data_IF_091149773278
#
_entry.id   IF_091149773278
#
_cell.length_a   1.000
_cell.length_b   1.000
_cell.length_c   1.000
_cell.angle_alpha   90.00
_cell.angle_beta   90.00
_cell.angle_gamma   90.00
#
_symmetry.space_group_name_H-M   'P 1'
#
loop_
_entity.id
_entity.type
_entity.pdbx_description
1 polymer ?
#
# COMPACT_ATOMS: atom_id res chain seq x y z
N UNK A 1 11.98 -12.39 -1.51
CA UNK A 1 11.89 -10.70 -1.45
C UNK A 1 13.17 -10.74 -0.23
N UNK A 2 12.96 -11.70 1.09
CA UNK A 2 13.90 -11.66 2.08
C UNK A 2 15.90 -11.33 1.47
N UNK A 3 16.08 -12.06 0.46
CA UNK A 3 17.55 -11.92 -0.02
C UNK A 3 18.03 -10.78 -0.56
N UNK A 4 16.27 -10.00 -1.45
CA UNK A 4 16.57 -8.78 -2.00
C UNK A 4 16.47 -7.40 -0.72
N UNK A 5 15.69 -7.75 0.14
CA UNK A 5 16.15 -6.64 1.28
C UNK A 5 16.95 -6.74 2.00
N UNK A 6 17.51 -8.11 2.33
CA UNK A 6 18.99 -8.09 2.96
C UNK A 6 20.29 -7.85 2.60
N UNK A 7 19.84 -7.82 0.63
CA UNK A 7 20.75 -6.88 -0.38
C UNK A 7 21.02 -5.54 0.30
N UNK A 8 19.67 -5.05 0.37
CA UNK A 8 19.34 -3.40 -0.22
C UNK A 8 20.11 -2.97 1.41
N UNK A 9 19.86 -3.72 2.57
CA UNK A 9 20.37 -3.06 3.90
C UNK A 9 21.97 -3.46 4.17
N UNK A 10 22.44 -4.74 3.45
CA UNK A 10 24.06 -4.72 2.74
C UNK A 10 24.83 -3.68 2.05
N UNK A 11 24.03 -2.91 0.92
CA UNK A 11 24.17 -2.06 0.15
C UNK A 11 24.28 -0.07 0.94
N UNK A 12 22.93 -0.62 1.61
CA UNK A 12 22.68 0.90 2.65
C UNK A 12 24.17 1.16 3.03
N UNK A 13 24.39 0.42 3.89
CA UNK A 13 25.40 0.28 4.91
C UNK A 13 26.76 0.79 4.08
N UNK A 14 27.06 -0.52 3.17
CA UNK A 14 28.18 -0.18 2.32
C UNK A 14 28.51 0.82 1.73
N UNK A 15 27.18 1.86 1.20
CA UNK A 15 27.70 3.14 0.76
C UNK A 15 27.52 4.61 1.78
N UNK A 16 27.52 3.67 3.11
CA UNK A 16 27.85 4.74 4.27
C UNK A 16 26.42 5.98 4.40
N UNK A 17 25.52 5.31 3.96
CA UNK A 17 24.02 5.87 4.33
C UNK A 17 23.18 5.68 5.48
N UNK A 18 23.75 4.89 6.67
CA UNK A 18 23.60 4.34 7.91
C UNK A 18 23.66 3.50 8.18
N UNK A 19 23.32 3.02 9.11
CA UNK A 19 23.67 1.14 9.51
C UNK A 19 22.23 0.28 8.71
N UNK A 20 22.31 -0.73 8.27
CA UNK A 20 21.50 -1.62 8.09
C UNK A 20 20.14 -1.67 8.54
N UNK A 21 20.52 -1.70 10.11
CA UNK A 21 18.19 -1.12 11.08
C UNK A 21 18.12 0.47 10.56
N UNK A 22 18.92 1.22 9.66
CA UNK A 22 18.28 2.60 9.31
C UNK A 22 17.96 2.89 8.03
N UNK A 23 17.83 1.27 6.77
CA UNK A 23 17.42 1.41 5.68
C UNK A 23 15.90 1.44 5.41
N UNK A 24 15.25 2.09 5.08
CA UNK A 24 13.69 2.08 5.37
C UNK A 24 13.09 0.87 4.36
N UNK A 25 12.52 0.30 4.81
CA UNK A 25 11.60 -0.85 4.02
C UNK A 25 10.08 -0.72 4.18
N UNK A 26 9.67 -0.65 2.53
CA UNK A 26 8.35 -1.03 2.54
C UNK A 26 7.93 -2.28 1.95
N UNK A 27 6.44 -2.52 2.32
CA UNK A 27 6.32 -3.80 2.00
C UNK A 27 4.70 -3.56 1.44
N UNK A 28 5.06 -4.64 0.32
CA UNK A 28 3.15 -4.20 -0.20
C UNK A 28 2.91 -5.77 -0.50
N UNK A 29 1.08 -5.59 -0.75
CA UNK A 29 0.64 -6.96 -0.73
C UNK A 29 -0.97 -6.27 -1.15
N UNK A 30 -1.76 -7.62 -1.77
CA UNK A 30 -3.00 -7.26 -2.10
C UNK A 30 -3.94 -7.73 -1.04
N UNK A 31 -5.02 -6.83 -0.92
CA UNK A 31 -6.11 -7.66 0.17
C UNK A 31 -7.57 -7.91 -0.50
N UNK A 32 -8.04 -8.59 0.01
CA UNK A 32 -9.83 -8.19 -0.07
C UNK A 32 -10.33 -8.53 1.48
N UNK A 33 -11.00 -7.78 2.00
CA UNK A 33 -11.87 -8.06 3.32
C UNK A 33 -12.92 -8.18 3.54
N UNK A 34 -13.51 -8.81 4.27
CA UNK A 34 -15.32 -8.99 4.88
C UNK A 34 -15.10 -9.27 6.23
N UNK A 35 -16.34 -8.59 6.97
CA UNK A 35 -16.66 -9.16 8.23
C UNK A 35 -15.84 -10.44 8.94
N UNK A 36 -16.41 -11.36 8.05
CA UNK A 36 -16.24 -12.93 8.18
C UNK A 36 -15.23 -13.09 7.12
N UNK A 37 -14.17 -14.52 7.22
CA UNK A 37 -13.55 -14.89 6.25
C UNK A 37 -14.09 -16.00 5.11
N UNK A 38 -15.21 -16.93 5.27
CA UNK A 38 -16.21 -17.23 4.21
C UNK A 38 -16.76 -16.52 3.35
N UNK A 39 -16.92 -15.40 3.44
CA UNK A 39 -17.82 -14.44 3.19
C UNK A 39 -16.85 -13.49 2.09
N UNK A 40 -15.63 -13.22 2.60
CA UNK A 40 -14.47 -12.87 1.80
C UNK A 40 -13.93 -13.27 0.49
N UNK A 41 -13.69 -15.00 1.10
CA UNK A 41 -13.39 -15.88 -0.17
C UNK A 41 -14.49 -16.25 -0.82
N UNK A 42 -15.55 -16.47 -0.53
CA UNK A 42 -16.84 -16.70 -1.39
C UNK A 42 -16.90 -15.01 -2.58
N UNK A 43 -16.80 -13.80 -2.13
CA UNK A 43 -16.97 -12.87 -2.70
C UNK A 43 -15.66 -12.36 -3.62
N UNK A 44 -14.76 -12.79 -3.20
CA UNK A 44 -13.55 -12.35 -4.01
C UNK A 44 -13.40 -13.43 -4.81
N UNK A 45 -13.30 -15.12 -4.74
CA UNK A 45 -12.84 -15.94 -5.88
C UNK A 45 -13.47 -15.82 -7.32
N UNK A 46 -14.80 -15.22 -7.28
CA UNK A 46 -15.10 -14.60 -9.18
C UNK A 46 -13.89 -13.81 -9.68
N UNK A 47 -13.78 -12.65 -8.99
CA UNK A 47 -12.43 -11.79 -9.01
C UNK A 47 -11.20 -12.21 -9.57
N UNK A 48 -10.63 -13.08 -8.36
CA UNK A 48 -9.67 -13.70 -8.60
C UNK A 48 -9.27 -15.05 -10.21
N UNK A 49 -10.33 -16.02 -9.92
CA UNK A 49 -10.72 -16.81 -10.98
C UNK A 49 -10.75 -16.21 -12.35
N UNK A 50 -10.81 -14.55 -12.44
CA UNK A 50 -11.33 -14.28 -13.94
C UNK A 50 -10.30 -13.69 -13.89
N UNK A 51 -9.03 -12.76 -13.24
CA UNK A 51 -8.06 -11.81 -13.31
C UNK A 51 -7.03 -12.64 -13.80
N UNK A 52 -6.86 -11.79 -14.89
CA UNK A 52 -5.38 -12.34 -15.52
C UNK A 52 -3.96 -12.80 -15.23
N UNK A 53 -3.90 -11.84 -13.46
CA UNK A 53 -2.66 -11.78 -13.41
C UNK A 53 -2.88 -13.05 -12.67
N UNK A 54 -3.92 -13.46 -11.85
CA UNK A 54 -4.29 -14.27 -10.95
C UNK A 54 -4.46 -16.46 -11.70
N UNK A 55 -5.24 -16.15 -13.18
CA UNK A 55 -5.53 -16.74 -13.89
C UNK A 55 -4.62 -17.82 -14.65
N UNK A 56 -4.92 -19.05 -14.58
CA UNK A 56 -4.44 -19.90 -15.07
C UNK A 56 -3.22 -20.50 -13.82
N UNK A 57 -3.49 -19.83 -12.75
CA UNK A 57 -1.95 -20.37 -11.46
C UNK A 57 -2.86 -21.21 -10.65
N UNK A 58 -2.30 -21.04 -9.43
CA UNK A 58 -2.47 -21.96 -8.54
C UNK A 58 -3.82 -21.17 -7.84
N UNK A 59 -4.64 -22.17 -7.01
CA UNK A 59 -5.60 -21.89 -6.14
C UNK A 59 -5.88 -20.63 -5.47
N UNK A 60 -6.90 -19.75 -5.23
CA UNK A 60 -7.02 -18.82 -3.82
C UNK A 60 -6.21 -19.15 -3.27
N UNK A 61 -7.07 -19.79 -2.20
CA UNK A 61 -6.15 -20.34 -1.42
C UNK A 61 -4.51 -21.10 -1.47
N UNK A 62 -3.91 -21.43 -2.34
CA UNK A 62 -2.35 -21.79 -2.56
C UNK A 62 -1.69 -20.27 -2.74
N UNK A 63 -2.65 -19.47 -3.72
CA UNK A 63 -1.58 -18.45 -3.64
C UNK A 63 -1.79 -17.64 -2.74
N UNK A 64 -2.69 -17.63 -1.65
CA UNK A 64 -2.73 -16.92 -0.65
C UNK A 64 -1.57 -16.87 0.25
N UNK A 65 -1.96 -18.38 0.62
CA UNK A 65 -0.51 -18.93 1.42
C UNK A 65 1.14 -18.60 0.80
N UNK A 66 1.25 -18.64 -0.60
CA UNK A 66 2.62 -18.14 -1.30
C UNK A 66 3.08 -16.93 -1.61
N UNK A 67 2.23 -16.06 -1.20
CA UNK A 67 2.45 -14.55 -1.46
C UNK A 67 1.74 -13.56 -0.27
N UNK A 68 1.81 -12.73 -0.45
CA UNK A 68 1.29 -11.34 0.28
C UNK A 68 -0.36 -11.12 0.02
N UNK A 69 -1.09 -12.22 -1.21
CA UNK A 69 -2.49 -11.54 -0.98
C UNK A 69 -3.21 -12.46 0.31
N UNK A 70 -3.95 -11.38 0.70
CA UNK A 70 -4.56 -11.84 2.08
C UNK A 70 -5.98 -11.17 1.97
N UNK A 71 -6.89 -12.49 2.14
CA UNK A 71 -8.06 -12.87 1.66
C UNK A 71 -8.70 -13.36 2.98
N UNK A 72 -10.02 -12.27 3.71
CA UNK A 72 -10.52 -13.03 4.82
C UNK A 72 -11.10 -11.97 6.10
N UNK A 73 -10.93 -12.14 7.02
CA UNK A 73 -11.50 -11.61 7.98
C UNK A 73 -10.21 -10.47 8.40
N UNK A 74 -10.57 -9.22 9.04
CA UNK A 74 -9.71 -8.25 9.30
C UNK A 74 -8.84 -9.08 10.56
N UNK A 75 -8.98 -9.71 11.43
CA UNK A 75 -8.04 -10.40 12.10
C UNK A 75 -7.32 -11.39 11.16
N UNK A 76 -7.88 -11.73 10.03
CA UNK A 76 -7.10 -12.71 9.41
C UNK A 76 -5.31 -11.56 9.01
N UNK A 77 -6.38 -10.80 7.92
CA UNK A 77 -4.74 -10.05 7.38
C UNK A 77 -4.20 -9.08 8.38
N UNK A 78 -4.42 -8.89 9.66
CA UNK A 78 -3.94 -8.56 10.90
C UNK A 78 -2.80 -10.00 11.05
N UNK A 79 -2.99 -10.94 11.81
CA UNK A 79 -2.58 -12.37 11.77
C UNK A 79 -1.66 -12.13 10.64
N UNK A 80 -1.80 -12.24 8.96
CA UNK A 80 -0.93 -12.68 8.06
C UNK A 80 0.05 -11.28 7.82
N UNK A 81 -0.37 -10.24 8.39
CA UNK A 81 0.75 -8.86 7.94
C UNK A 81 1.66 -8.96 9.20
N UNK A 82 1.38 -9.45 10.27
CA UNK A 82 2.49 -9.35 11.09
C UNK A 82 3.50 -10.44 11.27
N UNK A 83 3.25 -11.80 10.10
CA UNK A 83 3.82 -12.62 10.46
C UNK A 83 5.42 -11.82 9.12
N UNK A 84 5.07 -10.98 8.14
CA UNK A 84 6.06 -10.09 7.57
C UNK A 84 7.08 -9.85 8.14
N UNK A 85 6.75 -9.20 9.62
CA UNK A 85 8.23 -8.54 10.19
C UNK A 85 9.22 -10.32 10.50
N UNK A 86 8.57 -11.12 10.65
CA UNK A 86 9.56 -12.30 10.82
C UNK A 86 10.36 -13.08 9.61
N UNK A 87 9.81 -12.70 8.88
CA UNK A 87 10.44 -13.10 7.63
C UNK A 87 11.34 -12.22 6.76
N UNK A 88 11.22 -10.51 7.33
CA UNK A 88 11.76 -9.46 6.66
C UNK A 88 12.88 -8.32 8.10
N UNK A 89 12.22 -8.77 8.82
CA UNK A 89 12.63 -7.89 10.09
C UNK A 89 11.59 -6.65 10.19
N UNK A 90 12.31 -5.40 10.85
CA UNK A 90 11.42 -4.30 11.15
C UNK A 90 11.35 -3.68 9.57
N UNK A 91 9.94 -3.15 9.17
CA UNK A 91 10.14 -2.12 7.75
C UNK A 91 8.49 -1.50 8.40
N UNK A 92 8.99 -0.32 8.02
CA UNK A 92 8.34 0.91 8.06
C UNK A 92 6.73 1.38 7.26
N UNK A 93 6.75 0.70 6.16
CA UNK A 93 5.65 0.39 5.42
C UNK A 93 4.63 -0.19 4.98
N UNK A 94 3.62 -0.24 5.30
CA UNK A 94 2.83 -1.31 4.70
C UNK A 94 2.00 -0.47 3.73
N UNK A 95 2.19 -1.21 2.50
CA UNK A 95 0.81 -0.73 1.41
C UNK A 95 -0.17 -2.21 1.26
N UNK A 96 -1.36 -1.57 1.14
CA UNK A 96 -2.98 -3.05 0.92
C UNK A 96 -3.20 -1.72 -0.59
N UNK A 97 -2.92 -2.54 -1.52
CA UNK A 97 -3.49 -2.65 -2.85
C UNK A 97 -5.09 -3.53 -2.43
N UNK A 98 -5.97 -2.56 -2.67
CA UNK A 98 -7.52 -2.76 -2.29
C UNK A 98 -8.42 -2.66 -3.62
N UNK A 99 -8.05 -2.35 -4.76
CA UNK A 99 -8.73 -1.93 -5.46
C UNK A 99 -8.33 -2.92 -6.95
N UNK A 100 -8.14 -3.95 -6.65
CA UNK A 100 -7.51 -5.10 -7.70
C UNK A 100 -8.38 -5.70 -8.16
N UNK A 101 -8.00 -6.39 -9.35
CA UNK A 101 -9.22 -7.85 -9.82
C UNK A 101 -10.29 -7.33 -10.57
N UNK A 102 -10.13 -6.04 -11.01
CA UNK A 102 -11.46 -5.16 -11.18
C UNK A 102 -13.25 -4.94 -10.30
N UNK A 103 -12.09 -5.00 -9.21
CA UNK A 103 -13.46 -4.74 -7.76
C UNK A 103 -14.28 -3.75 -7.88
N UNK A 104 -15.52 -3.51 -7.94
CA UNK A 104 -16.45 -2.62 -8.32
C UNK A 104 -16.10 -1.83 -6.78
N UNK A 105 -16.63 -0.20 -6.78
CA UNK A 105 -15.89 0.53 -5.91
C UNK A 105 -16.94 0.66 -5.00
N UNK A 106 -18.08 0.13 -4.49
CA UNK A 106 -18.93 -0.30 -3.11
C UNK A 106 -18.26 -1.27 -2.48
N UNK A 107 -17.44 -2.23 -3.40
CA UNK A 107 -16.80 -3.29 -2.31
C UNK A 107 -15.34 -2.62 -2.29
N UNK A 108 -14.66 -1.39 -2.87
CA UNK A 108 -13.82 -1.14 -2.28
C UNK A 108 -13.57 -0.06 -0.87
N UNK A 109 -14.89 0.83 -1.39
CA UNK A 109 -15.09 1.09 -0.51
C UNK A 109 -15.37 0.37 0.69
N UNK A 110 -15.86 -0.61 1.40
CA UNK A 110 -16.29 -1.63 2.56
C UNK A 110 -15.30 -1.93 3.21
N UNK A 111 -14.11 -2.13 2.10
CA UNK A 111 -12.95 -2.44 2.41
C UNK A 111 -11.66 -1.80 2.93
N UNK A 112 -11.97 -0.40 2.62
CA UNK A 112 -11.13 0.90 3.20
C UNK A 112 -11.85 1.13 4.29
N UNK A 113 -13.03 0.89 5.21
CA UNK A 113 -13.81 0.84 6.48
C UNK A 113 -13.24 -0.20 6.84
N UNK A 114 -13.08 -1.61 6.79
CA UNK A 114 -12.11 -2.47 7.79
C UNK A 114 -11.10 -1.96 7.97
N UNK A 115 -10.32 -1.85 6.47
CA UNK A 115 -8.75 -1.61 6.72
C UNK A 115 -8.47 -0.71 7.92
N UNK A 116 -9.21 0.77 7.84
CA UNK A 116 -9.01 2.03 8.51
C UNK A 116 -9.55 1.95 10.08
N UNK A 117 -10.81 0.95 10.20
CA UNK A 117 -11.70 0.67 11.66
C UNK A 117 -10.49 -0.26 12.38
N UNK A 118 -10.74 -0.98 12.12
CA UNK A 118 -10.12 -2.83 12.62
C UNK A 118 -8.86 -3.21 12.44
N UNK A 119 -7.60 -2.67 11.19
CA UNK A 119 -6.71 -3.26 10.87
C UNK A 119 -5.42 -2.54 11.12
N UNK A 120 -5.35 -1.47 10.47
CA UNK A 120 -4.50 -0.41 10.39
C UNK A 120 -4.42 0.10 11.66
N UNK A 121 -5.31 0.30 13.50
CA UNK A 121 -5.07 0.98 14.25
C UNK A 121 -3.92 -0.81 15.52
N UNK A 122 -4.94 -1.71 14.55
CA UNK A 122 -3.89 -2.88 15.67
C UNK A 122 -2.40 -3.08 15.03
N UNK A 123 -2.20 -3.06 13.79
CA UNK A 123 -1.12 -3.40 13.04
C UNK A 123 0.35 -1.86 13.54
N UNK A 124 -0.61 -1.04 13.70
CA UNK A 124 0.50 0.17 14.30
C UNK A 124 0.74 0.10 16.10
N UNK A 125 -0.20 -0.17 16.64
CA UNK A 125 0.32 -0.66 17.99
C UNK A 125 1.17 -1.99 18.12
N UNK A 126 0.63 -2.72 17.63
CA UNK A 126 1.90 -4.26 17.79
C UNK A 126 3.20 -3.82 16.91
N UNK A 127 3.08 -3.40 15.71
CA UNK A 127 4.48 -3.13 15.09
C UNK A 127 5.57 -1.97 15.76
N UNK A 128 4.99 -1.08 16.39
CA UNK A 128 5.14 0.14 17.44
C UNK A 128 5.80 -0.50 18.35
N UNK A 129 4.66 -1.94 19.13
CA UNK A 129 5.50 -2.05 20.64
C UNK A 129 6.80 -3.21 20.52
N UNK A 130 6.77 -3.69 19.00
CA UNK A 130 7.96 -4.85 18.96
C UNK A 130 8.69 -4.31 18.40
N UNK A 131 9.14 -2.87 17.38
CA UNK A 131 10.37 -2.14 16.94
C UNK A 131 11.43 -2.48 18.10
N UNK A 132 12.42 -3.04 17.10
CA UNK A 132 14.21 -3.20 17.63
C UNK A 132 14.33 -1.39 17.78
N UNK A 133 15.53 -1.33 19.03
CA UNK A 133 15.97 0.07 19.26
C UNK A 133 16.81 0.54 17.80
N UNK A 134 16.57 1.82 17.79
CA UNK A 134 17.55 2.23 16.47
C UNK A 134 17.25 2.11 15.00
N UNK A 135 15.96 1.40 15.00
CA UNK A 135 15.10 1.37 13.57
C UNK A 135 14.15 2.52 13.74
N UNK A 136 14.21 3.25 12.53
CA UNK A 136 13.50 4.61 12.45
C UNK A 136 12.06 4.45 11.87
N UNK A 137 11.03 4.97 12.52
CA UNK A 137 10.11 5.90 11.80
C UNK A 137 10.03 5.65 10.12
N UNK A 138 8.63 5.55 9.59
CA UNK A 138 8.95 6.05 8.52
C UNK A 138 8.28 7.63 8.27
N UNK A 139 9.75 8.04 7.19
CA UNK A 139 9.62 9.77 7.21
C UNK A 139 8.35 9.75 6.48
N UNK A 140 7.95 10.88 7.28
CA UNK A 140 6.75 11.86 6.93
C UNK A 140 6.53 12.87 5.69
N UNK A 141 6.16 12.98 4.95
CA UNK A 141 6.49 14.41 4.21
C UNK A 141 7.24 15.80 4.70
N UNK A 142 6.52 16.23 5.92
CA UNK A 142 6.92 17.38 6.49
C UNK A 142 8.42 16.90 6.90
N UNK A 143 8.66 15.63 7.21
CA UNK A 143 9.84 15.04 8.12
C UNK A 143 10.99 15.14 6.40
N UNK A 144 10.32 14.66 5.70
CA UNK A 144 11.14 15.33 4.10
C UNK A 144 11.18 16.42 3.42
N UNK A 145 10.49 17.42 4.14
CA UNK A 145 10.30 18.77 3.76
C UNK A 145 11.25 19.34 4.33
N UNK A 146 11.70 19.32 5.67
CA UNK A 146 11.97 20.04 6.26
C UNK A 146 13.33 19.58 6.17
N UNK A 147 13.33 17.92 6.43
CA UNK A 147 15.17 17.89 6.05
C UNK A 147 16.17 18.12 4.45
N UNK A 148 14.63 18.83 3.65
CA UNK A 148 15.07 18.97 1.74
C UNK A 148 15.58 20.61 1.98
N UNK A 149 14.50 21.35 3.03
CA UNK A 149 14.50 22.50 2.54
C UNK A 149 14.77 23.54 3.97
N UNK A 150 15.05 23.05 4.96
CA UNK A 150 15.15 22.81 6.41
C UNK A 150 14.09 24.13 6.83
N UNK A 151 14.22 24.99 7.16
CA UNK A 151 12.93 26.11 7.37
C UNK A 151 12.90 27.00 6.77
N UNK A 152 13.18 27.12 5.31
CA UNK A 152 12.94 27.66 4.00
C UNK A 152 11.32 27.06 3.50
N UNK A 153 10.81 27.95 3.01
CA UNK A 153 9.09 27.35 2.21
C UNK A 153 10.18 26.58 0.82
N UNK A 154 9.35 25.74 0.56
CA UNK A 154 9.44 24.44 -0.66
C UNK A 154 8.81 25.41 -1.66
N UNK A 155 9.92 25.45 -2.45
CA UNK A 155 9.70 25.85 -3.99
C UNK A 155 8.36 25.42 -4.63
N UNK A 156 7.32 26.13 -4.75
CA UNK A 156 6.37 25.72 -5.40
C UNK A 156 6.62 24.77 -6.68
N UNK A 157 6.46 23.55 -7.12
CA UNK A 157 6.42 22.99 -8.16
C UNK A 157 6.19 23.62 -9.43
N UNK A 158 6.92 23.39 -10.29
CA UNK A 158 6.96 24.43 -11.42
C UNK A 158 5.27 23.27 -12.18
N UNK A 159 4.70 24.46 -12.92
CA UNK A 159 3.38 23.58 -13.76
C UNK A 159 4.02 22.61 -15.15
N UNK A 160 3.10 21.57 -14.51
CA UNK A 160 4.20 20.56 -15.74
C UNK A 160 3.01 20.41 -16.90
N UNK A 161 2.74 21.02 -17.98
CA UNK A 161 2.00 21.01 -18.99
C UNK A 161 1.75 19.34 -19.51
N UNK A 162 2.22 18.63 -19.04
CA UNK A 162 2.10 17.32 -19.74
C UNK A 162 1.54 16.76 -18.52
N UNK A 163 1.41 16.76 -17.14
CA UNK A 163 0.92 16.08 -16.18
C UNK A 163 -0.96 16.50 -16.12
N UNK A 164 -1.45 17.52 -16.50
CA UNK A 164 -2.40 17.61 -16.42
C UNK A 164 -2.96 18.65 -15.33
N UNK A 165 -1.87 18.84 -14.04
CA UNK A 165 -2.08 19.81 -12.98
C UNK A 165 -1.39 21.11 -13.41
N UNK A 166 -2.35 21.63 -12.35
CA UNK A 166 -1.83 23.00 -12.52
C UNK A 166 -1.53 23.69 -11.34
N UNK A 167 -0.86 24.43 -10.67
CA UNK A 167 -0.10 24.77 -9.98
C UNK A 167 -0.91 25.91 -9.06
N UNK A 168 -1.52 26.40 -10.16
CA UNK A 168 -2.56 27.95 -9.50
C UNK A 168 -3.72 27.05 -8.97
N UNK A 169 -4.12 25.43 -8.36
CA UNK A 169 -5.32 25.06 -7.88
C UNK A 169 -6.71 24.99 -8.97
N UNK A 170 -6.23 25.44 -10.24
CA UNK A 170 -7.01 25.09 -11.15
C UNK A 170 -6.89 23.99 -11.94
N UNK A 171 -7.30 22.40 -11.71
CA UNK A 171 -7.46 21.07 -12.43
C UNK A 171 -7.87 21.26 -13.42
N UNK A 172 -6.58 21.38 -14.68
CA UNK A 172 -7.33 21.09 -16.48
C UNK A 172 -8.07 20.26 -16.24
N UNK A 173 -8.53 19.22 -15.78
CA UNK A 173 -9.52 18.20 -15.63
C UNK A 173 -10.88 18.73 -15.26
N UNK A 174 -10.89 20.56 -14.78
CA UNK A 174 -12.35 21.16 -14.83
C UNK A 174 -12.83 20.82 -16.21
N UNK A 175 -12.05 21.69 -16.99
CA UNK A 175 -12.73 21.90 -18.36
C UNK A 175 -12.60 20.53 -19.53
N UNK A 176 -12.03 19.29 -18.80
CA UNK A 176 -12.18 17.90 -19.63
C UNK A 176 -13.04 17.35 -18.88
N UNK A 177 -13.97 17.82 -17.72
CA UNK A 177 -15.28 16.75 -17.08
C UNK A 177 -16.48 17.13 -18.35
N UNK A 178 -16.25 18.13 -18.28
CA UNK A 178 -17.11 18.45 -19.62
C UNK A 178 -16.80 18.01 -20.96
N UNK A 179 -15.64 18.24 -21.47
CA UNK A 179 -15.26 17.18 -22.58
C UNK A 179 -15.49 15.76 -22.27
N UNK A 180 -14.89 15.21 -21.51
CA UNK A 180 -15.58 13.87 -20.68
C UNK A 180 -16.92 13.76 -20.78
N UNK A 181 -17.71 14.13 -20.03
CA UNK A 181 -19.09 14.34 -20.38
C UNK A 181 -19.47 13.98 -21.67
N UNK A 182 -19.17 14.70 -22.21
CA UNK A 182 -19.73 15.25 -23.70
C UNK A 182 -19.25 13.70 -24.14
N UNK A 183 -17.73 13.02 -24.43
CA UNK A 183 -17.50 11.93 -24.84
C UNK A 183 -18.01 10.53 -24.00
N UNK A 184 -18.93 10.61 -22.91
CA UNK A 184 -19.20 9.65 -22.75
C UNK A 184 -20.64 10.02 -22.39
N UNK A 185 -21.83 10.40 -23.05
CA UNK A 185 -22.86 10.55 -21.89
C UNK A 185 -23.76 9.64 -21.55
N UNK A 186 -23.33 8.84 -21.51
CA UNK A 186 -24.26 7.15 -20.18
C UNK A 186 -22.84 6.66 -19.36
N UNK A 187 -22.61 7.50 -18.75
CA UNK A 187 -21.67 7.70 -17.37
C UNK A 187 -22.47 8.45 -16.08
#
# INVERSE_FOLDING_TARGET
YMRLIGYYRQRFEHYGHGTAEQAIVGLGGQAFMRPNSQDAKAEFRPYFDEAPVYGNGPSLEEFSDLTPLSVGSPQEVIEKTLTFREYFGDYQRQLFLVDHAGLPLPMVLKQLDLLGGEVVPVLRRELAAKREPGVPDAPTHASLVKAKYGDAEPRQPRPNANRGDNVTGQSPYQDSDAALQASYPQL
#
